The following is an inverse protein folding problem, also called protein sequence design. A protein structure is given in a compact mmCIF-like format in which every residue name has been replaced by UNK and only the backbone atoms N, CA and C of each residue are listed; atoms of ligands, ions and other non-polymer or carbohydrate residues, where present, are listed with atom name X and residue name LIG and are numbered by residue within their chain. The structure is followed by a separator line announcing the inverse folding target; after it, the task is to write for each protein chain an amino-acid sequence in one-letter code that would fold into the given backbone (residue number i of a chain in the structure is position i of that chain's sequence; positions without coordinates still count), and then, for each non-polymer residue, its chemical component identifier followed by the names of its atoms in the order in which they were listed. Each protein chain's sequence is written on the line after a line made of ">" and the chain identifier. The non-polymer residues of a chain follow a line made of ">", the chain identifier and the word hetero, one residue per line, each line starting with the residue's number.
data_IF_650208638703
#
_entry.id   IF_650208638703
#
_cell.length_a   1.000
_cell.length_b   1.000
_cell.length_c   1.000
_cell.angle_alpha   90.00
_cell.angle_beta   90.00
_cell.angle_gamma   90.00
#
_symmetry.space_group_name_H-M   'P 1'
#
loop_
_entity.id
_entity.type
_entity.pdbx_description
1 polymer ?
#
# COMPACT_ATOMS: atom_id res chain seq x y z
N UNK A 1 -29.28 31.94 0.58
CA UNK A 1 -28.86 30.18 -0.17
C UNK A 1 -29.19 29.22 0.73
N UNK A 2 -29.88 28.62 1.18
CA UNK A 2 -29.66 27.21 2.57
C UNK A 2 -29.39 26.26 1.34
N UNK A 3 -28.50 25.45 1.67
CA UNK A 3 -27.75 24.33 0.94
C UNK A 3 -28.67 23.44 1.15
N UNK A 4 -29.08 22.73 -0.13
CA UNK A 4 -30.37 21.51 -0.20
C UNK A 4 -30.34 20.10 1.28
N UNK A 5 -28.67 20.39 1.00
CA UNK A 5 -28.57 18.86 2.52
C UNK A 5 -28.71 19.30 3.88
N UNK A 6 -29.00 20.89 4.01
CA UNK A 6 -28.92 21.60 5.58
C UNK A 6 -30.49 21.28 6.25
N UNK A 7 -30.91 21.56 5.17
CA UNK A 7 -32.81 21.23 4.66
C UNK A 7 -33.29 20.04 5.43
N UNK A 8 -32.59 18.85 4.91
CA UNK A 8 -32.65 17.32 4.76
C UNK A 8 -31.92 17.11 6.14
N UNK A 9 -31.08 17.60 6.81
CA UNK A 9 -30.28 17.15 8.05
C UNK A 9 -31.15 18.15 9.12
N UNK A 10 -31.86 19.18 9.32
CA UNK A 10 -32.70 19.69 10.27
C UNK A 10 -33.74 18.80 10.12
N UNK A 11 -34.59 18.81 8.86
CA UNK A 11 -35.76 17.58 9.63
C UNK A 11 -35.53 16.94 9.95
N UNK A 12 -34.36 15.91 9.56
CA UNK A 12 -34.28 14.41 10.41
C UNK A 12 -33.58 14.27 12.02
N UNK A 13 -33.09 16.13 12.12
CA UNK A 13 -32.73 16.24 13.84
C UNK A 13 -33.81 16.20 14.28
N UNK A 14 -34.77 16.90 13.50
CA UNK A 14 -36.39 17.45 14.33
C UNK A 14 -37.08 16.44 14.55
N UNK A 15 -37.27 15.15 13.35
CA UNK A 15 -37.74 14.18 13.90
C UNK A 15 -37.10 13.15 14.76
N UNK A 16 -36.01 12.77 15.06
CA UNK A 16 -36.01 12.00 15.64
C UNK A 16 -35.64 12.73 17.53
N UNK A 17 -35.56 14.52 17.21
CA UNK A 17 -35.49 14.56 18.85
C UNK A 17 -36.99 14.37 19.17
N UNK A 18 -38.34 14.99 18.02
CA UNK A 18 -39.75 14.46 18.70
C UNK A 18 -40.24 13.03 19.06
N UNK A 19 -39.40 12.22 18.85
CA UNK A 19 -39.62 10.84 19.01
C UNK A 19 -39.16 10.61 20.20
N UNK A 20 -38.31 11.64 21.19
CA UNK A 20 -37.67 11.74 22.24
C UNK A 20 -37.91 11.87 23.40
N UNK A 21 -39.24 12.74 22.81
CA UNK A 21 -39.86 13.64 24.01
C UNK A 21 -40.59 12.86 25.15
N UNK A 22 -40.93 11.76 24.42
CA UNK A 22 -41.48 10.84 25.24
C UNK A 22 -41.00 9.84 26.33
N UNK A 23 -39.31 9.58 26.51
CA UNK A 23 -38.88 9.04 27.16
C UNK A 23 -38.13 9.88 27.98
N UNK A 24 -37.68 9.03 29.44
CA UNK A 24 -36.70 9.28 30.55
C UNK A 24 -35.26 10.39 29.82
N UNK A 25 -34.60 11.25 30.71
CA UNK A 25 -33.81 12.21 30.12
C UNK A 25 -32.87 11.47 29.96
N UNK A 26 -32.30 11.07 30.87
CA UNK A 26 -30.94 9.75 30.39
C UNK A 26 -30.87 8.99 28.93
N UNK A 27 -32.07 8.39 28.65
CA UNK A 27 -32.31 7.62 27.75
C UNK A 27 -31.94 8.20 26.47
N UNK A 28 -32.50 9.74 26.48
CA UNK A 28 -32.38 10.87 25.59
C UNK A 28 -31.35 10.91 25.61
N UNK A 29 -30.47 11.62 26.57
CA UNK A 29 -29.05 11.87 26.41
C UNK A 29 -28.44 10.65 25.51
N UNK A 30 -28.53 9.47 25.74
CA UNK A 30 -27.62 8.10 25.15
C UNK A 30 -28.02 7.74 24.02
N UNK A 31 -29.34 8.11 23.22
CA UNK A 31 -29.70 8.24 22.38
C UNK A 31 -29.36 9.61 21.41
N UNK A 32 -29.01 10.38 21.56
CA UNK A 32 -28.38 11.39 21.36
C UNK A 32 -26.70 11.41 20.90
N UNK A 33 -26.18 10.99 21.50
CA UNK A 33 -24.84 10.50 21.57
C UNK A 33 -24.70 9.67 20.40
N UNK A 34 -25.57 8.69 19.99
CA UNK A 34 -25.81 7.10 19.19
C UNK A 34 -25.66 8.00 17.49
N UNK A 35 -27.10 8.60 17.41
CA UNK A 35 -27.31 9.37 15.72
C UNK A 35 -26.39 10.51 16.03
N UNK A 36 -25.98 11.77 16.71
CA UNK A 36 -25.24 12.29 16.57
C UNK A 36 -23.78 11.75 15.99
N UNK A 37 -23.54 10.67 16.60
CA UNK A 37 -22.12 10.40 15.94
C UNK A 37 -22.63 9.43 14.70
N UNK A 38 -23.49 9.01 14.28
CA UNK A 38 -24.02 8.65 12.72
C UNK A 38 -24.43 9.35 12.04
N UNK A 39 -24.68 10.56 11.86
CA UNK A 39 -24.92 11.87 11.55
C UNK A 39 -23.50 12.47 11.36
N UNK A 40 -22.65 12.53 12.26
CA UNK A 40 -21.68 13.26 11.77
C UNK A 40 -20.71 12.15 11.03
N UNK A 41 -20.80 10.84 11.63
CA UNK A 41 -20.05 10.52 10.22
C UNK A 41 -20.34 9.98 8.37
N UNK A 42 -21.72 10.29 8.71
CA UNK A 42 -22.29 10.80 6.98
C UNK A 42 -22.34 11.71 6.70
N UNK A 43 -21.91 12.81 7.61
CA UNK A 43 -21.85 14.24 6.51
C UNK A 43 -20.26 14.36 6.81
N UNK A 44 -19.27 14.02 7.60
CA UNK A 44 -18.12 13.70 7.39
C UNK A 44 -17.62 12.96 6.36
N UNK A 45 -18.30 11.77 6.17
CA UNK A 45 -18.48 10.77 4.76
C UNK A 45 -18.52 11.68 3.78
N UNK A 46 -17.79 13.01 3.41
CA UNK A 46 -17.65 13.23 1.68
C UNK A 46 -17.32 11.82 0.91
N UNK A 47 -18.03 11.34 0.20
CA UNK A 47 -17.87 10.20 -0.47
C UNK A 47 -16.73 9.52 -0.66
N UNK A 48 -15.96 8.80 -0.40
CA UNK A 48 -14.74 8.10 -0.51
C UNK A 48 -13.78 8.99 -1.56
N UNK A 49 -13.40 9.76 -2.08
CA UNK A 49 -13.33 10.06 -3.32
C UNK A 49 -12.98 9.33 -4.08
N UNK A 50 -13.70 9.17 -5.49
CA UNK A 50 -14.27 8.69 -6.24
C UNK A 50 -12.43 8.27 -6.96
N UNK A 51 -12.20 6.93 -6.60
CA UNK A 51 -11.18 6.35 -7.66
C UNK A 51 -11.32 7.14 -8.46
N UNK A 52 -9.73 8.26 -9.08
CA UNK A 52 -9.86 8.90 -10.41
C UNK A 52 -10.02 7.59 -11.48
N UNK A 53 -10.26 8.10 -13.10
CA UNK A 53 -10.10 6.93 -13.82
C UNK A 53 -9.63 6.28 -14.40
N UNK A 54 -8.30 7.13 -13.97
CA UNK A 54 -6.85 6.76 -14.26
C UNK A 54 -6.43 5.33 -13.24
N UNK A 55 -6.88 5.66 -12.04
CA UNK A 55 -6.26 4.52 -10.72
C UNK A 55 -7.09 3.20 -11.33
N UNK A 56 -8.40 3.13 -11.59
CA UNK A 56 -9.31 2.28 -12.27
C UNK A 56 -8.81 1.89 -13.03
N UNK A 57 -8.42 2.18 -14.45
CA UNK A 57 -7.79 1.79 -15.22
C UNK A 57 -6.94 0.93 -15.14
N UNK A 58 -5.62 2.24 -14.13
CA UNK A 58 -4.78 0.97 -13.79
C UNK A 58 -4.97 0.06 -12.76
N UNK A 59 -5.40 -0.14 -11.94
CA UNK A 59 -6.29 -1.51 -11.22
C UNK A 59 -6.59 -2.19 -12.42
N UNK A 60 -7.16 -2.39 -13.36
CA UNK A 60 -8.23 -3.18 -13.94
C UNK A 60 -6.71 -3.96 -15.05
N UNK A 61 -5.94 -3.34 -15.67
CA UNK A 61 -4.69 -3.59 -16.06
C UNK A 61 -3.45 -4.13 -15.49
N UNK A 62 -3.41 -3.95 -14.02
CA UNK A 62 -2.44 -4.43 -13.33
C UNK A 62 -3.38 -5.90 -12.57
N UNK A 63 -4.12 -6.49 -12.61
CA UNK A 63 -5.64 -7.27 -12.31
C UNK A 63 -5.17 -8.24 -13.95
N UNK A 64 -5.19 -7.97 -14.95
CA UNK A 64 -4.99 -8.25 -15.93
C UNK A 64 -3.41 -9.11 -16.52
N UNK A 65 -2.25 -8.46 -15.94
CA UNK A 65 -1.07 -8.36 -16.03
C UNK A 65 -1.06 -9.71 -15.42
N UNK A 66 -1.12 -9.39 -13.83
CA UNK A 66 -1.31 -10.62 -12.97
C UNK A 66 -1.61 -11.50 -13.56
N UNK A 67 -2.89 -11.94 -13.87
CA UNK A 67 -3.71 -13.51 -14.34
C UNK A 67 -2.91 -13.92 -15.46
N UNK A 68 -2.48 -13.13 -16.77
CA UNK A 68 -1.22 -13.59 -17.61
C UNK A 68 -0.33 -13.86 -17.60
N UNK A 69 0.59 -13.24 -16.36
CA UNK A 69 1.93 -13.56 -15.94
C UNK A 69 1.72 -15.02 -14.90
N UNK A 70 0.55 -15.52 -13.92
CA UNK A 70 0.06 -16.18 -13.61
C UNK A 70 0.12 -17.45 -14.28
N UNK A 71 -0.15 -17.54 -15.87
CA UNK A 71 -0.38 -18.43 -16.97
C UNK A 71 1.13 -18.77 -17.67
N UNK A 72 2.02 -17.86 -17.60
CA UNK A 72 2.81 -17.80 -18.80
C UNK A 72 3.92 -17.60 -17.96
N UNK A 73 4.78 -18.68 -17.11
CA UNK A 73 5.79 -18.95 -16.47
C UNK A 73 6.76 -18.89 -16.97
N UNK A 74 7.11 -18.90 -18.10
CA UNK A 74 8.40 -18.69 -18.92
C UNK A 74 8.81 -17.36 -19.36
N UNK A 75 7.63 -16.34 -18.95
CA UNK A 75 7.97 -14.64 -19.49
C UNK A 75 8.67 -14.23 -18.04
N UNK A 76 9.67 -13.07 -18.31
CA UNK A 76 9.63 -12.23 -17.20
C UNK A 76 9.98 -11.08 -17.69
N UNK A 77 9.33 -9.78 -16.89
CA UNK A 77 9.10 -8.50 -17.08
C UNK A 77 10.78 -7.78 -15.69
N UNK A 78 11.58 -7.23 -16.10
CA UNK A 78 12.52 -6.82 -15.23
C UNK A 78 12.99 -5.51 -15.75
N UNK A 79 13.66 -4.70 -14.54
CA UNK A 79 13.85 -3.06 -15.05
C UNK A 79 15.22 -2.95 -15.73
N UNK A 80 15.45 -2.26 -16.84
CA UNK A 80 16.52 -1.64 -17.58
C UNK A 80 17.49 -1.49 -16.86
N UNK A 81 18.69 -1.37 -16.93
CA UNK A 81 19.47 -1.08 -16.11
C UNK A 81 19.47 1.01 -16.59
N UNK A 82 19.31 1.26 -17.61
CA UNK A 82 18.98 2.65 -18.11
C UNK A 82 17.51 2.82 -18.35
N UNK A 83 17.05 4.13 -18.30
CA UNK A 83 16.10 4.73 -18.59
C UNK A 83 14.73 4.16 -17.97
N UNK A 84 14.42 3.80 -16.78
CA UNK A 84 13.33 3.80 -16.49
C UNK A 84 12.32 2.75 -17.08
N UNK A 85 12.74 1.86 -18.23
CA UNK A 85 12.51 1.12 -19.28
C UNK A 85 11.85 -0.62 -18.31
N UNK A 86 11.04 -1.09 -18.90
CA UNK A 86 10.75 -2.16 -18.59
C UNK A 86 10.90 -3.09 -19.82
N UNK A 87 11.61 -3.89 -19.78
CA UNK A 87 12.15 -5.37 -20.73
C UNK A 87 11.09 -6.46 -20.61
N UNK A 88 10.57 -6.96 -21.36
CA UNK A 88 9.97 -8.39 -21.42
C UNK A 88 11.58 -9.42 -22.00
N UNK A 89 11.36 -10.59 -21.31
CA UNK A 89 12.43 -11.26 -21.40
C UNK A 89 11.73 -13.09 -21.25
N UNK A 90 12.24 -13.99 -22.33
CA UNK A 90 12.26 -15.66 -22.06
C UNK A 90 13.40 -15.50 -20.58
N UNK A 91 12.85 -16.24 -19.64
CA UNK A 91 13.01 -16.46 -18.45
C UNK A 91 14.31 -17.85 -18.47
N UNK A 92 13.75 -18.65 -19.69
CA UNK A 92 15.01 -19.79 -19.82
C UNK A 92 16.08 -19.23 -20.23
N UNK A 93 15.87 -18.52 -21.69
CA UNK A 93 17.18 -18.27 -22.07
C UNK A 93 17.91 -17.11 -21.37
N UNK A 94 16.86 -15.97 -20.43
CA UNK A 94 17.74 -15.49 -19.78
C UNK A 94 18.60 -15.81 -18.58
N UNK A 95 18.29 -17.11 -18.20
CA UNK A 95 18.72 -17.82 -17.33
C UNK A 95 20.57 -18.64 -17.76
N UNK A 96 19.96 -19.16 -19.18
CA UNK A 96 21.02 -19.14 -19.69
C UNK A 96 22.27 -18.95 -19.95
N UNK A 97 21.97 -17.36 -20.90
CA UNK A 97 22.82 -16.45 -20.76
C UNK A 97 23.43 -16.00 -19.68
N UNK A 98 22.50 -15.73 -19.01
CA UNK A 98 23.69 -15.09 -17.08
C UNK A 98 24.54 -16.04 -17.36
N UNK A 99 24.11 -17.92 -16.43
CA UNK A 99 24.92 -18.56 -16.38
C UNK A 99 26.41 -18.72 -17.30
N UNK A 100 26.02 -18.77 -18.66
CA UNK A 100 27.52 -18.40 -19.70
C UNK A 100 28.20 -17.12 -19.08
N UNK A 101 27.70 -15.98 -18.91
CA UNK A 101 28.49 -14.95 -18.75
C UNK A 101 28.88 -15.65 -17.22
N UNK A 102 28.61 -15.85 -16.13
CA UNK A 102 29.12 -16.32 -14.92
C UNK A 102 30.16 -17.36 -14.97
N UNK A 103 29.82 -18.15 -15.63
CA UNK A 103 30.74 -19.48 -15.58
C UNK A 103 31.92 -18.82 -16.97
N UNK A 104 32.27 -17.88 -17.17
CA UNK A 104 33.51 -17.60 -17.95
C UNK A 104 34.52 -17.43 -17.11
N UNK A 105 35.24 -18.56 -16.89
CA UNK A 105 36.74 -18.62 -15.99
C UNK A 105 37.66 -17.55 -16.31
N UNK A 106 37.69 -16.94 -17.93
CA UNK A 106 38.70 -16.15 -18.92
C UNK A 106 38.40 -14.84 -18.19
N UNK A 107 37.35 -14.03 -17.83
CA UNK A 107 37.00 -12.82 -17.07
C UNK A 107 36.73 -13.08 -16.15
N UNK A 108 36.04 -13.66 -15.19
CA UNK A 108 35.88 -14.32 -13.56
C UNK A 108 36.46 -15.14 -13.15
N UNK A 109 36.82 -14.92 -11.91
CA UNK A 109 36.91 -16.12 -11.20
C UNK A 109 35.94 -15.97 -9.72
N UNK A 110 36.15 -17.81 -9.50
CA UNK A 110 35.54 -18.19 -8.71
C UNK A 110 36.20 -18.10 -6.98
N UNK A 111 34.72 -17.29 -6.73
CA UNK A 111 35.14 -16.92 -4.48
C UNK A 111 35.15 -18.05 -4.07
N UNK A 112 36.30 -18.52 -3.57
CA UNK A 112 36.37 -19.76 -2.51
C UNK A 112 35.13 -19.60 -1.02
N UNK A 113 35.14 -18.01 -0.58
CA UNK A 113 34.06 -17.51 0.25
C UNK A 113 33.38 -16.48 -0.11
N UNK A 114 32.89 -15.85 0.56
CA UNK A 114 31.88 -14.75 0.57
C UNK A 114 32.78 -13.84 1.06
N UNK A 115 33.16 -12.62 0.32
CA UNK A 115 33.98 -11.55 0.81
C UNK A 115 33.26 -10.41 1.42
N UNK A 116 32.00 -10.68 1.73
CA UNK A 116 31.25 -9.32 2.03
C UNK A 116 31.28 -9.75 4.06
N UNK A 117 31.37 -10.74 4.09
CA UNK A 117 31.63 -11.59 5.90
C UNK A 117 31.90 -10.75 6.87
N UNK A 118 33.33 -10.44 6.44
CA UNK A 118 33.86 -9.63 7.62
C UNK A 118 33.17 -7.87 7.13
N UNK A 119 32.56 -7.64 6.59
CA UNK A 119 32.05 -6.45 6.38
C UNK A 119 31.05 -6.24 6.80
N UNK A 120 29.92 -7.30 6.95
CA UNK A 120 29.25 -7.63 7.66
C UNK A 120 28.51 -7.68 8.77
N UNK A 121 29.92 -8.09 9.10
CA UNK A 121 30.25 -8.26 10.83
C UNK A 121 30.69 -6.92 11.82
N UNK A 122 31.31 -6.21 10.94
CA UNK A 122 31.98 -4.84 11.19
C UNK A 122 30.94 -3.91 11.29
N UNK A 123 29.70 -3.88 10.44
CA UNK A 123 28.35 -3.27 10.02
C UNK A 123 27.83 -3.85 11.46
N UNK A 124 27.71 -4.87 11.61
CA UNK A 124 26.31 -5.62 12.58
C UNK A 124 27.31 -5.12 14.21
N UNK A 125 28.07 -5.10 14.18
CA UNK A 125 28.76 -4.30 15.52
C UNK A 125 28.87 -2.62 15.80
N UNK A 126 29.00 -2.09 14.61
CA UNK A 126 28.47 -0.67 14.70
C UNK A 126 26.78 -0.42 15.03
N UNK A 127 26.12 -1.36 14.64
CA UNK A 127 24.56 -1.75 15.24
C UNK A 127 24.65 -1.68 16.64
N UNK A 128 25.08 -2.59 17.43
CA UNK A 128 24.96 -3.04 18.12
C UNK A 128 25.37 -1.88 19.46
N UNK A 129 26.69 -0.67 18.63
CA UNK A 129 27.09 0.18 19.55
C UNK A 129 25.78 1.17 19.39
N UNK A 130 25.24 1.47 18.80
CA UNK A 130 23.99 2.29 18.65
C UNK A 130 23.38 2.01 19.42
N UNK A 131 23.01 0.89 19.91
CA UNK A 131 21.88 0.04 20.42
C UNK A 131 22.40 0.11 21.99
N UNK A 132 23.70 0.16 22.41
CA UNK A 132 24.41 0.43 23.67
C UNK A 132 24.32 1.58 23.93
N UNK A 133 23.93 2.79 22.83
CA UNK A 133 24.49 4.13 23.47
C UNK A 133 25.98 4.68 23.41
N UNK A 134 26.72 3.54 23.17
CA UNK A 134 28.03 3.65 23.12
C UNK A 134 28.50 4.58 22.01
N UNK A 135 27.65 4.99 20.90
CA UNK A 135 27.75 6.07 19.60
C UNK A 135 26.68 6.35 19.30
N UNK A 136 26.32 8.14 18.81
CA UNK A 136 24.76 8.03 18.72
C UNK A 136 24.46 8.27 17.01
N UNK A 137 23.27 8.99 16.67
CA UNK A 137 23.08 8.25 15.41
C UNK A 137 23.31 9.61 14.67
#
# INVERSE_FOLDING_TARGET
>A
MEHPNGKKVITTVSALEGMMMTKKEDEIQQLRNQYCNILTNNLKNKKMKPISETQKFIHRFYRKTRKFLSQNKHIMFTKADKGNITVLMDRGEYKEKMKAIVDDNNTYKLLKNDPTSPFQKKHNDIKKWIGKEYISN
#
